data_IF_415766944984
#
_entry.id   IF_415766944984
#
_cell.length_a   1.000
_cell.length_b   1.000
_cell.length_c   1.000
_cell.angle_alpha   90.00
_cell.angle_beta   90.00
_cell.angle_gamma   90.00
#
_symmetry.space_group_name_H-M   'P 1'
#
loop_
_entity.id
_entity.type
_entity.pdbx_description
1 polymer ?
#
# COMPACT_ATOMS: atom_id res chain seq x y z
N UNK A 1 0.87 -4.45 -11.35
CA UNK A 1 1.25 -5.83 -10.99
C UNK A 1 2.48 -5.84 -11.03
N UNK A 2 3.02 -5.99 -12.53
CA UNK A 2 4.40 -6.38 -12.84
C UNK A 2 5.73 -5.70 -12.40
N UNK A 3 5.09 -4.45 -12.20
CA UNK A 3 7.02 -3.74 -11.69
C UNK A 3 6.68 -4.08 -10.51
N UNK A 4 5.67 -4.37 -9.46
CA UNK A 4 5.85 -4.60 -7.93
C UNK A 4 6.02 -5.93 -7.81
N UNK A 5 5.75 -6.57 -8.34
CA UNK A 5 5.88 -8.11 -8.54
C UNK A 5 7.41 -8.30 -8.44
N UNK A 6 7.73 -7.98 -9.63
CA UNK A 6 9.15 -8.30 -10.11
C UNK A 6 10.06 -7.19 -9.01
N UNK A 7 10.17 -6.20 -8.18
CA UNK A 7 10.51 -5.75 -7.14
C UNK A 7 10.87 -6.16 -5.29
N UNK A 8 9.41 -6.73 -5.15
CA UNK A 8 8.88 -6.80 -3.99
C UNK A 8 10.26 -8.34 -4.00
N UNK A 9 10.66 -8.99 -4.17
CA UNK A 9 12.06 -9.84 -3.50
C UNK A 9 13.20 -9.02 -3.33
N UNK A 10 13.44 -8.03 -4.12
CA UNK A 10 14.66 -7.07 -3.79
C UNK A 10 14.44 -6.16 -2.57
N UNK A 11 12.97 -5.90 -2.80
CA UNK A 11 12.70 -4.87 -1.37
C UNK A 11 12.74 -6.02 -0.23
N UNK A 12 12.23 -6.77 0.39
CA UNK A 12 12.52 -7.62 0.97
C UNK A 12 13.71 -8.02 1.20
N UNK A 13 14.57 -8.49 0.39
CA UNK A 13 15.78 -8.51 1.11
C UNK A 13 16.61 -7.30 1.27
N UNK A 14 16.59 -6.14 0.45
CA UNK A 14 17.07 -4.89 1.58
C UNK A 14 16.28 -4.51 2.83
N UNK A 15 14.94 -5.30 3.20
CA UNK A 15 14.79 -4.66 4.50
C UNK A 15 15.55 -5.60 5.52
N UNK A 16 15.78 -6.74 5.08
CA UNK A 16 16.12 -7.85 6.25
C UNK A 16 17.49 -7.74 6.43
N UNK A 17 18.19 -6.74 5.20
CA UNK A 17 19.72 -6.78 5.42
C UNK A 17 19.79 -5.07 6.15
N UNK A 18 19.07 -3.89 5.83
CA UNK A 18 19.19 -3.11 6.41
C UNK A 18 18.22 -2.55 7.47
N UNK A 19 17.32 -3.71 7.92
CA UNK A 19 16.31 -2.93 8.83
C UNK A 19 15.08 -2.73 8.38
N UNK A 20 15.07 -1.52 7.38
CA UNK A 20 14.34 -0.69 6.76
C UNK A 20 14.33 -0.79 5.34
N UNK A 21 13.55 -1.09 4.45
CA UNK A 21 13.40 -0.41 2.91
C UNK A 21 12.27 0.18 2.75
N UNK A 22 12.23 1.24 1.31
CA UNK A 22 10.85 1.46 0.53
C UNK A 22 11.72 1.75 -0.76
N UNK A 23 10.15 1.12 -1.17
CA UNK A 23 9.85 0.79 -2.62
C UNK A 23 9.14 2.15 -3.29
N UNK A 24 9.97 2.64 -4.23
CA UNK A 24 8.76 3.79 -4.96
C UNK A 24 8.65 3.30 -6.71
N UNK A 25 7.06 3.44 -6.80
CA UNK A 25 7.55 3.07 -8.34
C UNK A 25 6.64 3.91 -8.93
N UNK A 26 7.31 4.49 -10.03
CA UNK A 26 6.84 5.53 -10.89
C UNK A 26 6.15 5.42 -12.18
N UNK A 27 5.42 6.35 -12.25
CA UNK A 27 4.16 5.99 -14.08
C UNK A 27 4.00 4.87 -14.02
N UNK A 28 3.08 4.03 -13.08
CA UNK A 28 2.36 2.74 -13.04
C UNK A 28 1.11 3.41 -12.70
N UNK A 29 0.27 2.08 -13.11
CA UNK A 29 -1.29 2.15 -13.12
C UNK A 29 -1.94 1.53 -11.98
N UNK A 30 -2.12 1.74 -11.36
CA UNK A 30 -2.57 0.83 -9.88
C UNK A 30 -3.86 0.36 -9.70
N UNK A 31 -4.51 -0.50 -9.60
CA UNK A 31 -6.06 -0.85 -9.71
C UNK A 31 -6.48 -1.74 -8.84
N UNK A 32 -5.51 -2.64 -7.32
CA UNK A 32 -5.89 -3.97 -6.85
C UNK A 32 -6.26 -3.01 -5.40
N UNK A 33 -6.52 -3.76 -4.76
CA UNK A 33 -6.68 -3.42 -3.40
C UNK A 33 -5.10 -3.39 -2.98
N UNK A 34 -4.79 -2.55 -1.81
CA UNK A 34 -3.19 -2.47 -0.71
C UNK A 34 -3.07 -3.22 -0.22
N UNK A 35 -3.79 -4.33 0.52
CA UNK A 35 -3.82 -5.22 0.92
C UNK A 35 -2.95 -6.27 0.45
N UNK A 36 -3.14 -6.59 -1.03
CA UNK A 36 -2.58 -7.34 -2.02
C UNK A 36 -0.90 -7.23 -2.30
N UNK A 37 -0.44 -5.65 -2.08
CA UNK A 37 0.92 -5.07 -1.77
C UNK A 37 1.48 -5.63 -0.19
N UNK A 38 0.35 -5.35 0.48
CA UNK A 38 1.18 -5.76 2.20
C UNK A 38 1.27 -7.22 2.27
N UNK A 39 0.17 -7.99 2.20
CA UNK A 39 -0.12 -9.33 2.05
C UNK A 39 1.30 -10.09 1.84
N UNK A 40 2.01 -9.71 0.77
CA UNK A 40 3.27 -10.87 0.92
C UNK A 40 4.26 -10.21 1.56
N UNK A 41 4.80 -9.12 2.34
CA UNK A 41 5.40 -8.64 3.15
C UNK A 41 5.53 -9.49 4.23
N UNK A 42 3.82 -9.56 4.95
CA UNK A 42 3.59 -10.02 6.50
C UNK A 42 4.03 -11.45 6.22
N UNK A 43 3.55 -12.25 5.02
CA UNK A 43 4.32 -13.82 4.71
C UNK A 43 5.68 -13.95 4.86
N UNK A 44 6.41 -13.14 4.23
CA UNK A 44 7.69 -12.84 4.56
C UNK A 44 8.69 -12.81 5.71
N UNK A 45 7.02 -12.11 6.65
CA UNK A 45 7.87 -12.07 8.11
C UNK A 45 8.07 -10.43 8.76
N UNK A 46 7.75 -9.67 7.20
CA UNK A 46 8.32 -7.93 7.66
C UNK A 46 6.54 -7.44 8.30
N UNK A 47 6.96 -6.23 8.94
CA UNK A 47 6.19 -5.36 8.77
C UNK A 47 5.68 -4.51 7.67
N UNK A 48 4.38 -4.44 6.58
CA UNK A 48 4.16 -3.55 5.59
C UNK A 48 3.66 -2.59 5.69
N UNK A 49 4.03 -1.69 5.00
CA UNK A 49 2.87 -0.47 4.65
C UNK A 49 3.25 0.10 3.00
N UNK A 50 1.53 -0.02 2.67
CA UNK A 50 1.49 0.74 1.20
C UNK A 50 0.67 1.68 0.91
N UNK A 51 1.29 2.44 0.27
CA UNK A 51 -0.03 3.57 -0.25
C UNK A 51 -0.04 4.44 -1.62
N UNK A 52 -0.83 4.68 -2.22
CA UNK A 52 -0.84 5.11 -4.29
C UNK A 52 -1.53 6.00 -3.54
N UNK A 53 -1.12 7.14 -4.48
CA UNK A 53 -1.95 8.41 -5.38
C UNK A 53 -2.99 7.55 -6.21
N UNK A 54 -4.27 8.43 -6.13
CA UNK A 54 -5.94 8.12 -7.00
C UNK A 54 -5.92 9.47 -8.25
N UNK A 55 -6.68 9.42 -8.77
CA UNK A 55 -6.98 10.50 -9.34
C UNK A 55 -8.18 11.53 -8.22
N UNK A 56 -7.92 12.80 -9.26
CA UNK A 56 -8.71 13.74 -8.13
C UNK A 56 -10.12 13.83 -8.01
N UNK A 57 -10.94 13.19 -7.09
CA UNK A 57 -11.95 13.03 -6.44
C UNK A 57 -12.81 13.25 -5.28
N UNK A 58 -11.55 13.73 -4.27
CA UNK A 58 -12.28 14.33 -2.96
C UNK A 58 -11.50 15.76 -2.78
N UNK A 59 -12.52 16.18 -2.61
CA UNK A 59 -12.23 17.90 -2.41
C UNK A 59 -11.54 17.84 -0.84
N UNK A 60 -10.95 18.97 -0.81
CA UNK A 60 -10.31 19.26 0.84
C UNK A 60 -11.22 19.29 1.73
N UNK A 61 -10.94 19.29 3.04
CA UNK A 61 -12.19 19.67 4.49
C UNK A 61 -12.41 21.43 4.16
N UNK A 62 -13.68 21.55 3.91
CA UNK A 62 -14.24 22.58 3.68
C UNK A 62 -14.19 23.26 2.03
N UNK A 63 -13.91 22.75 1.17
CA UNK A 63 -13.62 23.00 0.14
C UNK A 63 -14.65 22.41 -0.58
N UNK A 64 -15.50 22.60 -2.06
CA UNK A 64 -16.49 21.94 -2.89
C UNK A 64 -15.54 21.40 -4.23
N UNK A 65 -13.94 22.02 -4.69
CA UNK A 65 -13.46 21.18 -5.67
C UNK A 65 -12.63 20.10 -5.60
N UNK A 66 -12.51 18.79 -6.42
CA UNK A 66 -11.82 18.04 -5.99
C UNK A 66 -10.19 18.47 -6.33
N UNK A 67 -9.30 17.66 -5.38
CA UNK A 67 -8.07 17.85 -5.45
C UNK A 67 -7.17 16.51 -5.35
N UNK A 68 -7.65 15.93 -3.94
CA UNK A 68 -7.14 14.64 -3.78
C UNK A 68 -7.90 13.28 -4.35
N UNK A 69 -7.01 12.19 -4.15
CA UNK A 69 -7.76 10.94 -4.86
C UNK A 69 -8.43 10.35 -3.17
N UNK A 70 -8.66 9.13 -3.72
CA UNK A 70 -9.05 8.47 -2.38
C UNK A 70 -7.98 7.95 -1.55
N UNK A 71 -6.86 7.99 -1.94
CA UNK A 71 -5.53 7.56 -1.88
C UNK A 71 -5.34 6.76 -0.80
N UNK A 72 -5.34 5.83 -0.67
CA UNK A 72 -5.64 4.14 0.05
C UNK A 72 -4.23 4.31 0.54
N UNK A 73 -4.15 3.79 1.70
CA UNK A 73 -3.27 3.56 2.95
C UNK A 73 -3.56 2.08 3.68
N UNK A 74 -2.67 1.19 3.49
CA UNK A 74 -2.83 0.05 4.17
C UNK A 74 -1.10 -0.10 5.07
N UNK A 75 -1.61 -1.35 5.97
CA UNK A 75 -0.36 -1.87 6.91
C UNK A 75 -0.83 -2.86 7.50
N UNK A 76 0.10 -3.75 7.66
CA UNK A 76 0.26 -5.08 7.87
C UNK A 76 1.08 -5.41 9.02
N UNK A 77 1.17 -6.00 9.42
CA UNK A 77 1.88 -6.75 10.95
C UNK A 77 2.37 -8.09 11.15
N UNK A 78 3.50 -9.17 11.09
CA UNK A 78 3.12 -10.32 10.85
C UNK A 78 2.97 -11.29 11.83
N UNK A 79 2.23 -12.01 12.29
CA UNK A 79 2.40 -12.78 13.81
C UNK A 79 2.98 -14.23 13.64
N UNK A 80 4.11 -14.52 13.00
CA UNK A 80 4.44 -15.78 13.05
C UNK A 80 3.69 -16.60 12.31
N UNK A 81 3.49 -18.00 13.10
CA UNK A 81 2.20 -19.12 12.35
C UNK A 81 1.09 -18.35 11.97
N UNK A 82 0.44 -17.15 12.97
CA UNK A 82 -0.65 -16.84 12.78
C UNK A 82 -0.66 -15.97 11.46
N UNK A 83 -2.17 -16.09 11.16
CA UNK A 83 -2.55 -15.00 9.97
C UNK A 83 -2.07 -13.37 10.39
N UNK A 84 -1.79 -12.52 9.16
CA UNK A 84 -1.56 -11.61 9.61
C UNK A 84 -2.24 -10.38 10.00
N UNK A 85 -2.34 -9.68 10.58
CA UNK A 85 -3.06 -8.03 10.93
C UNK A 85 -2.80 -7.18 9.53
N UNK A 86 -3.56 -7.28 9.05
CA UNK A 86 -4.06 -6.36 7.73
C UNK A 86 -4.60 -5.09 8.21
N UNK A 87 -4.42 -4.19 7.65
CA UNK A 87 -5.88 -2.55 7.85
C UNK A 87 -5.09 -2.46 6.25
N UNK A 88 -6.62 -2.06 5.94
CA UNK A 88 -6.48 -1.48 4.69
C UNK A 88 -7.96 -0.50 4.48
N UNK A 89 -7.54 0.49 3.96
CA UNK A 89 -8.50 1.67 3.90
C UNK A 89 -8.19 2.70 3.01
N UNK A 90 -9.57 3.09 2.09
CA UNK A 90 -9.66 4.82 1.34
C UNK A 90 -9.92 5.62 2.77
N UNK A 91 -8.59 7.15 1.97
CA UNK A 91 -8.37 7.79 3.05
C UNK A 91 -9.57 8.71 2.91
N UNK A 92 -10.67 8.36 1.61
CA UNK A 92 -11.97 9.16 1.22
C UNK A 92 -13.51 8.36 2.68
N UNK A 93 -14.18 9.25 2.82
CA UNK A 93 -15.37 8.72 3.74
C UNK A 93 -15.88 7.43 3.18
N UNK A 94 -16.24 7.06 1.95
CA UNK A 94 -16.39 5.63 1.29
C UNK A 94 -15.26 5.56 0.36
N UNK A 95 -14.87 4.52 -0.24
CA UNK A 95 -14.23 4.07 -1.07
C UNK A 95 -15.36 3.69 -2.51
N UNK A 96 -14.58 4.50 -3.61
CA UNK A 96 -15.30 4.90 -4.70
C UNK A 96 -15.20 3.14 -6.31
N UNK A 97 -16.70 2.66 -5.48
CA UNK A 97 -16.80 1.15 -5.91
C UNK A 97 -17.32 1.84 -7.68
#
# INVERSE_FOLDING_TARGET
MCAYERALPLLIEKARHCGIAALAINRCVHFSALFADVEPLTDAGLVGYACTPSHAWVAPAGGTQPLFGTNPIAFGWPRGERHPFIFDMATSAAARG
#
